data_IF_716468786217
#
_entry.id   IF_716468786217
#
_cell.length_a   1.000
_cell.length_b   1.000
_cell.length_c   1.000
_cell.angle_alpha   90.00
_cell.angle_beta   90.00
_cell.angle_gamma   90.00
#
_symmetry.space_group_name_H-M   'P 1'
#
loop_
_entity.id
_entity.type
_entity.pdbx_description
1 polymer ?
#
# COMPACT_ATOMS: atom_id res chain seq x y z
N UNK A 1 -6.04 -7.16 29.25
CA UNK A 1 -5.95 -6.40 27.43
C UNK A 1 -6.43 -7.39 26.97
N UNK A 2 -6.77 -7.68 25.32
CA UNK A 2 -7.38 -8.51 24.50
C UNK A 2 -6.03 -8.86 23.78
N UNK A 3 -6.06 -9.87 23.87
CA UNK A 3 -4.81 -10.78 23.30
C UNK A 3 -5.04 -10.26 21.32
N UNK A 4 -3.46 -9.73 21.38
CA UNK A 4 -3.68 -9.04 20.08
C UNK A 4 -3.16 -10.23 19.42
N UNK A 5 -4.13 -10.71 18.14
CA UNK A 5 -4.36 -11.76 17.12
C UNK A 5 -2.62 -11.52 16.03
N UNK A 6 -2.06 -12.84 15.99
CA UNK A 6 -1.13 -12.42 15.26
C UNK A 6 -1.66 -12.30 13.73
N UNK A 7 -0.73 -11.15 12.91
CA UNK A 7 -1.40 -10.67 11.86
C UNK A 7 -1.00 -11.38 10.93
N UNK A 8 -2.02 -11.64 10.11
CA UNK A 8 -1.80 -12.74 8.68
C UNK A 8 -1.69 -11.98 7.70
N UNK A 9 -0.54 -12.20 6.75
CA UNK A 9 0.19 -11.42 5.66
C UNK A 9 0.03 -12.51 4.85
N UNK A 10 -0.72 -12.33 3.27
CA UNK A 10 -0.75 -12.88 2.41
C UNK A 10 0.08 -12.12 1.40
N UNK A 11 1.44 -12.73 0.98
CA UNK A 11 1.77 -12.16 -0.67
C UNK A 11 1.62 -13.05 -1.80
N UNK A 12 1.16 -12.00 -2.53
CA UNK A 12 0.92 -12.35 -4.03
C UNK A 12 1.66 -12.31 -4.84
N UNK A 13 2.49 -13.09 -5.79
CA UNK A 13 2.71 -13.05 -6.91
C UNK A 13 2.43 -13.00 -8.24
N UNK A 14 2.22 -12.74 -9.30
CA UNK A 14 1.73 -13.26 -10.25
C UNK A 14 2.74 -14.57 -11.10
N UNK A 15 3.91 -14.89 -10.65
CA UNK A 15 5.05 -15.84 -10.51
C UNK A 15 4.66 -16.22 -12.42
N UNK A 16 5.40 -15.63 -13.06
CA UNK A 16 5.28 -15.59 -14.90
C UNK A 16 6.51 -15.88 -15.09
N UNK A 17 7.17 -14.83 -14.45
CA UNK A 17 8.55 -14.53 -14.90
C UNK A 17 9.58 -15.49 -14.32
N UNK A 18 9.81 -16.02 -13.11
CA UNK A 18 10.30 -17.05 -12.63
C UNK A 18 10.33 -18.47 -13.31
N UNK A 19 8.58 -18.81 -14.11
CA UNK A 19 8.78 -19.99 -14.47
C UNK A 19 9.01 -20.03 -16.08
N UNK A 20 8.83 -18.65 -16.96
CA UNK A 20 9.52 -18.14 -18.48
C UNK A 20 11.04 -17.64 -18.45
N UNK A 21 11.75 -17.52 -17.79
CA UNK A 21 12.98 -16.95 -17.60
C UNK A 21 13.71 -18.27 -16.63
N UNK A 22 15.00 -18.37 -17.30
CA UNK A 22 15.81 -19.51 -16.69
C UNK A 22 16.79 -18.31 -15.81
N UNK A 23 16.96 -17.24 -16.51
CA UNK A 23 18.25 -16.25 -15.14
C UNK A 23 16.73 -15.68 -13.71
N UNK A 24 15.09 -15.43 -14.49
CA UNK A 24 14.94 -15.00 -12.60
C UNK A 24 14.78 -16.21 -11.86
N UNK A 25 14.49 -17.23 -12.79
CA UNK A 25 14.76 -18.78 -12.09
C UNK A 25 16.20 -19.12 -11.18
N UNK A 26 16.88 -18.45 -11.79
CA UNK A 26 18.20 -18.45 -10.89
C UNK A 26 18.17 -17.44 -9.89
N UNK A 27 17.86 -16.75 -9.83
CA UNK A 27 17.85 -15.30 -8.79
C UNK A 27 16.93 -15.99 -7.73
N UNK A 28 15.50 -16.00 -8.50
CA UNK A 28 14.66 -16.82 -7.26
C UNK A 28 13.94 -17.94 -7.43
N UNK A 29 14.77 -19.46 -7.11
CA UNK A 29 14.16 -20.37 -7.75
C UNK A 29 13.16 -21.02 -7.05
N UNK A 30 12.54 -20.48 -5.85
CA UNK A 30 11.10 -20.83 -4.86
C UNK A 30 10.05 -19.94 -5.77
N UNK A 31 10.08 -18.42 -6.16
CA UNK A 31 9.90 -17.40 -6.75
C UNK A 31 9.68 -16.06 -5.70
N UNK A 32 9.65 -15.21 -5.84
CA UNK A 32 9.49 -13.67 -5.73
C UNK A 32 8.60 -13.84 -4.07
N UNK A 33 7.61 -14.70 -4.63
CA UNK A 33 6.86 -14.47 -2.76
C UNK A 33 6.93 -15.75 -2.23
N UNK A 34 8.05 -16.61 -2.33
CA UNK A 34 8.56 -17.43 -1.27
C UNK A 34 9.98 -16.60 -0.82
N UNK A 35 10.58 -15.66 -1.30
CA UNK A 35 11.68 -15.22 -0.53
C UNK A 35 11.77 -13.94 0.22
N UNK A 36 10.52 -12.96 -0.28
CA UNK A 36 9.77 -12.54 0.63
C UNK A 36 9.07 -13.21 1.99
N UNK A 37 8.69 -14.10 1.69
CA UNK A 37 7.51 -14.88 2.78
C UNK A 37 8.88 -15.21 3.56
N UNK A 38 10.19 -15.93 3.09
CA UNK A 38 11.21 -16.16 4.34
C UNK A 38 11.68 -14.81 4.80
N UNK A 39 11.95 -14.14 4.54
CA UNK A 39 11.63 -12.78 5.26
C UNK A 39 11.26 -12.46 5.99
N UNK A 40 9.93 -12.13 5.83
CA UNK A 40 8.58 -11.84 6.63
C UNK A 40 8.44 -12.83 7.72
N UNK A 41 9.00 -13.85 7.36
CA UNK A 41 8.36 -15.02 8.57
C UNK A 41 9.84 -15.64 9.29
N UNK A 42 10.99 -14.85 9.20
CA UNK A 42 12.00 -14.23 10.05
C UNK A 42 11.73 -13.20 11.48
N UNK A 43 10.30 -12.39 11.10
CA UNK A 43 9.85 -11.77 12.31
C UNK A 43 8.88 -12.37 12.52
N UNK A 44 9.33 -12.33 14.07
CA UNK A 44 8.47 -12.89 15.15
C UNK A 44 6.97 -12.46 15.47
N UNK A 45 6.24 -13.45 15.45
CA UNK A 45 4.58 -12.53 15.75
C UNK A 45 3.60 -12.55 14.14
N UNK A 46 4.57 -12.98 13.18
CA UNK A 46 3.61 -13.08 12.28
C UNK A 46 3.18 -14.47 11.58
N UNK A 47 2.13 -14.77 10.89
CA UNK A 47 1.51 -15.30 9.65
C UNK A 47 1.17 -15.17 8.38
N UNK A 48 2.83 -15.63 7.88
CA UNK A 48 2.79 -15.65 6.34
C UNK A 48 2.04 -17.17 5.41
N UNK A 49 1.31 -16.20 4.70
CA UNK A 49 1.46 -17.11 3.31
C UNK A 49 1.51 -16.91 1.98
N UNK A 50 1.45 -17.48 0.85
CA UNK A 50 1.76 -17.21 -0.42
C UNK A 50 0.60 -17.25 -1.50
N UNK A 51 0.61 -16.70 -2.81
CA UNK A 51 -0.24 -16.79 -3.47
C UNK A 51 -0.26 -16.54 -4.69
N UNK A 52 -0.35 -16.81 -5.81
CA UNK A 52 0.02 -16.79 -7.15
C UNK A 52 -1.11 -16.91 -8.29
N UNK A 53 -1.11 -15.98 -9.14
CA UNK A 53 -2.09 -15.93 -10.32
C UNK A 53 -2.50 -17.09 -10.99
N UNK A 54 -1.65 -18.17 -10.87
CA UNK A 54 -2.49 -19.58 -11.83
C UNK A 54 -3.10 -20.52 -10.59
N UNK A 55 -2.99 -20.52 -9.15
CA UNK A 55 -4.22 -20.71 -8.23
C UNK A 55 -5.27 -20.39 -8.31
N UNK A 56 -5.98 -21.50 -7.98
CA UNK A 56 -8.01 -21.10 -8.09
C UNK A 56 -8.13 -19.89 -7.82
N UNK A 57 -9.34 -19.20 -8.33
CA UNK A 57 -8.93 -17.76 -7.74
C UNK A 57 -8.17 -17.14 -7.62
N UNK A 58 -7.27 -16.92 -8.40
CA UNK A 58 -5.95 -16.68 -8.61
C UNK A 58 -5.67 -16.03 -7.49
N UNK A 59 -5.41 -17.09 -6.51
CA UNK A 59 -4.59 -17.68 -5.16
C UNK A 59 -5.68 -16.51 -4.13
N UNK A 60 -6.72 -16.14 -4.12
CA UNK A 60 -7.01 -15.41 -3.66
C UNK A 60 -9.20 -15.12 -3.35
N UNK A 61 -9.17 -16.26 -3.19
CA UNK A 61 -10.56 -16.76 -2.79
C UNK A 61 -11.25 -15.82 -1.36
N UNK A 62 -12.64 -15.57 -1.78
CA UNK A 62 -13.33 -14.59 -0.70
C UNK A 62 -12.72 -15.33 0.89
N UNK A 63 -12.37 -16.66 1.11
CA UNK A 63 -12.30 -17.10 2.53
C UNK A 63 -10.44 -16.25 3.31
N UNK A 64 -9.65 -16.45 2.14
CA UNK A 64 -8.56 -16.42 1.73
C UNK A 64 -7.76 -14.51 1.72
N UNK A 65 -8.72 -14.00 1.55
CA UNK A 65 -8.92 -12.36 1.38
C UNK A 65 -9.72 -11.94 2.99
N UNK A 66 -10.62 -12.66 3.64
CA UNK A 66 -11.07 -12.35 4.69
C UNK A 66 -10.06 -12.75 5.91
N UNK A 67 -9.28 -13.72 5.54
CA UNK A 67 -8.11 -14.60 6.41
C UNK A 67 -7.16 -13.28 6.08
N UNK A 68 -6.69 -12.01 5.98
CA UNK A 68 -5.71 -11.67 4.90
C UNK A 68 -5.76 -10.38 5.98
N UNK A 69 -4.79 -9.96 6.99
CA UNK A 69 -5.05 -8.38 7.79
C UNK A 69 -4.09 -7.62 6.74
N UNK A 70 -3.00 -8.00 5.48
CA UNK A 70 -1.98 -7.39 4.89
C UNK A 70 -1.49 -8.06 3.64
N UNK A 71 -2.00 -7.91 2.24
CA UNK A 71 -1.86 -8.04 1.03
C UNK A 71 -0.31 -7.07 0.67
N UNK A 72 0.76 -8.49 0.27
CA UNK A 72 1.78 -7.57 -0.57
C UNK A 72 1.48 -8.22 -1.88
N UNK A 73 1.68 -7.29 -2.35
CA UNK A 73 1.45 -7.50 -4.13
C UNK A 73 2.11 -7.34 -4.97
N UNK A 74 2.95 -7.97 -6.02
CA UNK A 74 3.86 -7.79 -6.92
C UNK A 74 3.04 -8.27 -8.23
N UNK A 75 3.34 -7.83 -9.32
CA UNK A 75 3.15 -7.99 -10.18
C UNK A 75 3.55 -6.91 -11.60
N UNK A 76 3.92 -7.77 -12.56
CA UNK A 76 4.60 -7.06 -13.92
C UNK A 76 3.98 -7.24 -15.22
N UNK A 77 4.06 -8.76 -15.60
CA UNK A 77 4.07 -8.89 -16.80
C UNK A 77 2.23 -8.97 -17.45
N UNK A 78 1.48 -9.32 -15.86
CA UNK A 78 0.03 -10.02 -16.40
C UNK A 78 -1.05 -9.30 -15.57
N UNK A 79 -1.15 -7.81 -15.54
CA UNK A 79 -1.91 -7.03 -14.66
C UNK A 79 -2.95 -7.06 -15.55
N UNK A 80 -3.11 -7.40 -16.83
CA UNK A 80 -4.68 -7.68 -17.65
C UNK A 80 -5.24 -8.41 -17.36
N UNK A 81 -4.56 -9.69 -16.63
CA UNK A 81 -4.80 -11.06 -16.38
C UNK A 81 -5.82 -11.29 -14.97
N UNK A 82 -5.50 -10.67 -14.26
CA UNK A 82 -5.91 -10.06 -13.10
C UNK A 82 -7.55 -9.63 -13.72
N UNK A 83 -8.65 -10.56 -12.94
CA UNK A 83 -10.12 -10.54 -13.02
C UNK A 83 -10.37 -9.20 -12.24
N UNK A 84 -11.24 -8.37 -12.97
CA UNK A 84 -11.78 -7.22 -11.99
C UNK A 84 -12.83 -7.09 -10.56
N UNK A 85 -13.20 -8.51 -10.46
CA UNK A 85 -14.05 -8.56 -9.37
C UNK A 85 -13.06 -9.28 -8.24
N UNK A 86 -11.77 -9.82 -8.56
CA UNK A 86 -10.86 -9.75 -7.39
C UNK A 86 -10.13 -8.31 -7.21
N UNK A 87 -10.55 -7.57 -8.51
CA UNK A 87 -9.35 -6.27 -8.37
C UNK A 87 -10.45 -5.35 -7.30
N UNK A 88 -11.77 -5.36 -7.71
CA UNK A 88 -12.77 -4.89 -6.72
C UNK A 88 -13.04 -5.36 -5.48
N UNK A 89 -12.86 -6.47 -5.15
CA UNK A 89 -12.87 -7.61 -3.67
C UNK A 89 -11.56 -7.13 -2.73
N UNK A 90 -10.46 -7.28 -3.71
CA UNK A 90 -9.38 -6.65 -2.92
C UNK A 90 -9.46 -4.82 -2.60
N UNK A 91 -10.08 -4.15 -3.28
CA UNK A 91 -10.31 -2.56 -2.96
C UNK A 91 -11.13 -2.31 -2.01
N UNK A 92 -11.89 -3.14 -2.25
CA UNK A 92 -13.05 -3.48 -1.03
C UNK A 92 -12.62 -4.07 0.50
N UNK A 93 -11.88 -4.38 0.39
CA UNK A 93 -11.30 -5.57 1.89
C UNK A 93 -10.28 -3.99 2.25
N UNK A 94 -9.13 -2.99 1.56
CA UNK A 94 -8.80 -2.24 2.18
C UNK A 94 -9.27 -1.32 2.51
N UNK A 95 -10.41 -0.53 1.66
CA UNK A 95 -11.29 0.21 2.04
C UNK A 95 -11.78 0.65 3.47
N UNK A 96 -12.28 -1.42 4.15
CA UNK A 96 -12.58 -1.99 4.95
C UNK A 96 -11.87 -1.99 6.39
N UNK A 97 -10.29 -1.76 6.07
CA UNK A 97 -9.14 -1.68 6.90
C UNK A 97 -8.04 -2.73 6.77
N UNK A 98 -8.14 -3.77 5.87
CA UNK A 98 -6.81 -4.49 5.21
C UNK A 98 -5.66 -3.35 4.86
N UNK A 99 -4.62 -3.60 5.15
CA UNK A 99 -3.40 -3.10 4.68
C UNK A 99 -2.92 -3.92 3.27
N UNK A 100 -2.46 -2.71 2.77
CA UNK A 100 -1.79 -2.90 1.10
C UNK A 100 -0.31 -2.50 1.13
N UNK A 101 0.97 -3.67 0.77
CA UNK A 101 1.81 -2.94 0.27
C UNK A 101 2.28 -3.53 -1.25
N UNK A 102 2.29 -2.40 -2.21
CA UNK A 102 2.29 -2.31 -3.06
C UNK A 102 3.72 -2.25 -3.80
N UNK A 103 4.44 -3.42 -4.54
CA UNK A 103 5.41 -3.51 -4.78
C UNK A 103 6.15 -3.31 -6.17
N UNK A 104 7.07 -2.19 -6.62
CA UNK A 104 7.41 -2.25 -8.04
C UNK A 104 6.91 -1.97 -9.05
N UNK A 105 6.29 -2.47 -10.07
CA UNK A 105 5.53 -2.77 -11.20
C UNK A 105 4.19 -2.66 -10.88
N UNK A 106 3.88 -3.35 -9.78
CA UNK A 106 2.58 -3.46 -8.69
C UNK A 106 1.74 -1.95 -9.26
N UNK A 107 2.17 -1.05 -9.32
CA UNK A 107 1.79 0.22 -9.69
C UNK A 107 1.02 0.40 -10.76
N UNK A 108 1.04 -0.31 -11.79
CA UNK A 108 0.33 -0.52 -13.25
C UNK A 108 -0.94 -1.69 -12.80
N UNK A 109 -1.16 -2.22 -11.59
CA UNK A 109 -2.21 -3.03 -11.42
C UNK A 109 -3.41 -2.43 -10.87
N UNK A 110 -4.48 -3.62 -11.25
CA UNK A 110 -5.85 -2.96 -11.33
C UNK A 110 -6.17 -2.29 -10.41
N UNK A 111 -5.88 -3.07 -8.74
CA UNK A 111 -5.70 -3.01 -7.43
C UNK A 111 -5.70 -1.50 -7.14
N UNK A 112 -4.45 -1.01 -7.71
CA UNK A 112 -3.40 0.37 -7.47
C UNK A 112 -3.93 1.15 -8.25
N UNK A 113 -4.44 0.92 -9.28
CA UNK A 113 -5.16 2.33 -9.92
C UNK A 113 -6.54 2.52 -9.65
N UNK A 114 -7.30 1.61 -9.03
CA UNK A 114 -9.03 1.31 -8.70
C UNK A 114 -8.27 2.86 -6.91
N UNK A 115 -7.37 1.99 -6.48
CA UNK A 115 -7.27 2.91 -5.04
C UNK A 115 -6.77 4.26 -4.76
N UNK A 116 -6.17 4.54 -6.60
CA UNK A 116 -5.58 5.40 -6.25
C UNK A 116 -5.96 6.49 -7.51
N UNK A 117 -6.97 6.18 -7.97
CA UNK A 117 -8.39 6.87 -8.79
C UNK A 117 -7.66 7.76 -10.06
N UNK A 118 -6.36 7.51 -10.58
CA UNK A 118 -5.46 8.03 -11.21
C UNK A 118 -4.73 6.57 -12.54
N UNK A 119 -4.19 7.29 -13.35
CA UNK A 119 -3.60 6.10 -14.28
C UNK A 119 -2.18 5.43 -14.07
N UNK A 120 -1.66 6.03 -12.75
CA UNK A 120 -0.46 5.61 -12.01
C UNK A 120 0.72 5.38 -12.91
N UNK A 121 0.98 5.77 -14.28
CA UNK A 121 1.86 5.65 -15.03
C UNK A 121 3.21 6.36 -14.41
N UNK A 122 4.24 6.09 -15.36
CA UNK A 122 5.31 6.66 -14.89
C UNK A 122 6.33 6.79 -16.02
N UNK A 123 7.79 6.82 -15.57
CA UNK A 123 9.18 7.05 -17.15
C UNK A 123 9.70 5.62 -16.47
N UNK A 124 10.29 4.96 -16.98
CA UNK A 124 11.07 3.56 -16.82
C UNK A 124 12.29 3.53 -18.26
N UNK A 125 13.29 2.53 -17.90
CA UNK A 125 14.17 2.78 -18.25
C UNK A 125 15.24 1.37 -17.75
N UNK A 126 15.13 -0.01 -18.35
CA UNK A 126 16.07 -1.50 -18.13
C UNK A 126 17.31 -1.52 -18.31
N UNK A 127 18.08 -0.60 -17.61
CA UNK A 127 19.29 -0.43 -18.18
C UNK A 127 20.85 -1.38 -16.72
N UNK A 128 19.80 -1.57 -16.25
CA UNK A 128 20.88 -2.23 -14.80
C UNK A 128 21.40 -1.21 -14.37
N UNK A 129 21.15 -0.05 -13.68
CA UNK A 129 21.95 1.11 -13.29
C UNK A 129 21.80 1.14 -12.04
N UNK A 130 23.07 1.65 -11.19
CA UNK A 130 22.91 2.07 -9.63
C UNK A 130 21.39 2.77 -9.16
N UNK A 131 21.38 2.47 -7.88
CA UNK A 131 20.00 3.11 -7.48
C UNK A 131 19.98 3.43 -6.14
N UNK A 132 20.43 4.92 -5.98
CA UNK A 132 20.11 5.14 -3.80
C UNK A 132 18.50 5.64 -4.08
N UNK A 133 18.35 4.83 -3.04
CA UNK A 133 17.08 4.59 -2.28
C UNK A 133 17.27 5.45 -0.84
N UNK A 134 17.11 6.96 -0.89
CA UNK A 134 17.09 8.03 0.01
C UNK A 134 16.34 7.91 1.29
N UNK A 135 16.35 7.16 2.38
CA UNK A 135 15.20 7.99 3.66
C UNK A 135 15.53 9.46 3.58
N UNK A 136 14.56 9.77 3.71
CA UNK A 136 13.53 11.35 3.18
C UNK A 136 12.80 11.70 4.72
N UNK A 137 12.18 10.52 5.32
CA UNK A 137 11.32 10.91 6.56
C UNK A 137 11.86 9.79 7.34
N UNK A 138 13.35 9.60 8.01
CA UNK A 138 13.57 9.06 8.51
C UNK A 138 12.91 8.35 10.45
N UNK A 139 11.93 9.49 10.72
CA UNK A 139 10.95 8.95 11.74
C UNK A 139 9.80 8.60 11.42
N UNK A 140 9.75 7.94 10.29
CA UNK A 140 8.74 7.33 9.86
C UNK A 140 9.18 5.80 10.25
N UNK A 141 8.22 4.52 10.62
CA UNK A 141 7.77 3.43 11.14
C UNK A 141 8.67 2.69 10.00
N UNK A 142 8.24 3.07 8.40
CA UNK A 142 9.01 2.00 7.93
C UNK A 142 10.28 2.33 7.62
N UNK A 143 10.83 3.41 7.76
CA UNK A 143 12.52 3.70 7.99
C UNK A 143 12.72 3.06 8.95
N UNK A 144 12.46 2.65 10.15
CA UNK A 144 13.14 1.89 11.30
C UNK A 144 13.95 1.01 11.04
N UNK A 145 15.18 1.60 11.64
CA UNK A 145 16.45 0.69 11.82
C UNK A 145 17.15 0.57 9.79
N UNK A 146 16.92 2.09 9.43
CA UNK A 146 17.70 2.36 8.05
C UNK A 146 19.09 3.19 8.06
N UNK A 147 19.62 3.25 7.43
CA UNK A 147 20.60 4.31 7.49
C UNK A 147 20.08 5.37 6.49
N UNK A 148 21.07 6.51 6.25
CA UNK A 148 20.32 7.47 5.39
C UNK A 148 20.10 7.28 3.69
N UNK A 149 20.47 6.26 3.78
CA UNK A 149 20.03 5.62 2.04
C UNK A 149 20.27 4.06 2.09
N UNK A 150 19.87 3.43 0.83
CA UNK A 150 20.29 2.04 0.32
C UNK A 150 20.83 1.86 -0.67
N UNK A 151 21.91 1.79 -1.32
CA UNK A 151 22.62 1.46 -2.44
C UNK A 151 22.32 0.19 -3.08
N UNK A 152 21.80 0.15 -4.09
CA UNK A 152 21.71 -1.01 -5.31
C UNK A 152 22.25 -1.12 -6.66
N UNK A 153 23.37 -1.74 -6.39
CA UNK A 153 24.13 -2.00 -7.73
C UNK A 153 23.20 -2.03 -8.85
N UNK A 154 22.08 -2.42 -9.73
CA UNK A 154 21.58 -2.75 -10.08
C UNK A 154 20.10 -2.47 -9.66
N UNK A 155 19.22 -1.89 -10.85
CA UNK A 155 17.95 -1.83 -10.92
C UNK A 155 17.57 -1.18 -11.90
N UNK A 156 16.23 -1.71 -11.74
CA UNK A 156 15.21 -0.77 -13.37
C UNK A 156 15.27 0.54 -12.81
N UNK A 157 15.25 1.89 -13.50
CA UNK A 157 15.13 3.13 -13.20
C UNK A 157 13.60 3.18 -13.91
N UNK A 158 13.37 3.91 -12.48
CA UNK A 158 12.01 4.82 -12.48
C UNK A 158 11.70 6.59 -12.40
N UNK A 159 11.17 6.75 -13.19
CA UNK A 159 11.42 8.13 -12.94
C UNK A 159 9.95 9.14 -13.27
N UNK A 160 10.10 10.48 -12.74
CA UNK A 160 8.73 10.85 -12.74
C UNK A 160 8.43 12.02 -13.87
N UNK A 161 6.92 12.03 -14.48
CA UNK A 161 6.41 12.59 -13.45
C UNK A 161 5.81 10.96 -12.96
N UNK A 162 5.22 10.59 -11.75
CA UNK A 162 4.23 9.51 -11.26
C UNK A 162 2.88 10.10 -10.95
N UNK A 163 2.53 9.21 -11.91
CA UNK A 163 0.76 10.00 -11.97
C UNK A 163 0.02 9.06 -10.93
N UNK A 164 0.53 9.63 -9.59
CA UNK A 164 -0.31 9.52 -8.11
C UNK A 164 -0.91 10.77 -7.62
N UNK A 165 -2.01 10.45 -6.87
CA UNK A 165 -2.53 11.34 -5.68
C UNK A 165 -1.47 11.72 -5.25
N UNK A 166 -1.48 12.90 -4.60
CA UNK A 166 -0.30 13.15 -3.44
C UNK A 166 -0.18 12.45 -2.41
N UNK A 167 0.71 11.52 -2.30
CA UNK A 167 0.63 10.69 -1.02
C UNK A 167 0.78 11.21 0.43
N UNK A 168 0.33 10.43 1.82
CA UNK A 168 0.02 10.71 2.52
C UNK A 168 1.14 11.51 3.27
N UNK A 169 2.26 10.47 3.25
CA UNK A 169 3.84 11.16 3.11
C UNK A 169 4.82 10.14 2.47
N UNK A 170 5.50 10.98 1.90
CA UNK A 170 6.78 10.39 1.00
C UNK A 170 7.84 9.82 2.26
N UNK A 171 8.54 8.75 2.58
CA UNK A 171 9.50 8.08 2.97
C UNK A 171 10.32 7.62 2.25
N UNK A 172 10.43 7.72 1.09
CA UNK A 172 11.83 7.48 -0.01
C UNK A 172 12.07 8.23 -1.28
N UNK A 173 13.06 9.18 -1.27
CA UNK A 173 13.17 8.97 -3.04
C UNK A 173 13.95 8.29 -3.57
N UNK A 174 14.13 7.40 -4.39
CA UNK A 174 15.16 7.00 -5.60
C UNK A 174 16.24 7.99 -5.86
N UNK A 175 17.37 8.04 -6.35
CA UNK A 175 18.03 8.52 -7.08
C UNK A 175 18.72 7.69 -8.33
N UNK A 176 18.61 7.63 -9.45
CA UNK A 176 19.25 6.70 -10.40
C UNK A 176 20.70 7.11 -11.02
N UNK A 177 21.70 6.47 -11.75
CA UNK A 177 22.76 6.95 -12.35
C UNK A 177 22.67 7.84 -13.55
N UNK A 178 21.50 7.83 -13.86
CA UNK A 178 21.33 9.13 -15.21
C UNK A 178 20.40 9.96 -14.92
N UNK A 179 20.93 10.31 -13.47
CA UNK A 179 20.05 11.89 -12.51
C UNK A 179 19.04 11.99 -12.53
N UNK A 180 18.04 10.45 -12.97
CA UNK A 180 16.49 10.66 -12.69
C UNK A 180 16.53 10.66 -10.97
N UNK A 181 15.39 11.42 -11.06
CA UNK A 181 14.68 11.03 -9.18
C UNK A 181 13.06 10.11 -9.62
N UNK A 182 12.98 9.59 -8.30
CA UNK A 182 11.51 9.29 -8.40
C UNK A 182 10.85 9.25 -6.74
N UNK A 183 9.75 9.23 -6.43
CA UNK A 183 8.55 9.02 -5.56
C UNK A 183 8.93 7.55 -5.30
N UNK A 184 10.21 7.24 -4.62
CA UNK A 184 10.18 5.49 -4.96
C UNK A 184 9.44 4.64 -3.29
N UNK A 185 9.12 5.74 -2.59
CA UNK A 185 8.03 5.34 -1.02
C UNK A 185 7.33 5.93 -0.66
N UNK A 186 6.32 5.47 -0.78
CA UNK A 186 5.15 6.48 -0.41
C UNK A 186 3.54 5.94 0.29
N UNK A 187 3.03 6.77 0.90
CA UNK A 187 2.15 6.06 1.74
C UNK A 187 0.36 6.92 1.16
N UNK A 188 -0.27 5.86 1.14
CA UNK A 188 -1.93 6.78 1.54
C UNK A 188 -2.96 6.09 2.87
N UNK A 189 -3.53 6.50 2.85
CA UNK A 189 -5.19 6.05 3.66
C UNK A 189 -6.22 6.20 2.63
N UNK A 190 -6.75 5.07 2.43
CA UNK A 190 -8.02 4.94 1.97
C UNK A 190 -9.17 3.91 2.53
N UNK A 191 -10.10 4.51 2.89
CA UNK A 191 -11.21 4.49 4.14
C UNK A 191 -10.58 3.94 5.69
N UNK A 192 -10.13 2.77 5.86
CA UNK A 192 -9.55 2.39 7.32
C UNK A 192 -7.90 1.65 6.60
N UNK A 193 -8.47 1.56 5.68
CA UNK A 193 -6.69 0.63 4.70
C UNK A 193 -5.67 1.37 4.63
N UNK A 194 -4.42 1.36 5.04
CA UNK A 194 -3.25 2.04 4.74
C UNK A 194 -2.41 1.01 4.36
N UNK A 195 -1.87 2.25 2.74
CA UNK A 195 -1.45 1.72 1.54
C UNK A 195 -0.04 2.23 1.40
N UNK A 196 0.64 1.28 1.22
CA UNK A 196 2.48 1.28 0.87
C UNK A 196 2.62 1.35 -0.25
N UNK A 197 3.48 1.97 -1.14
CA UNK A 197 4.15 1.64 -2.30
C UNK A 197 5.59 1.94 -2.01
N UNK A 198 6.20 0.99 -2.81
CA UNK A 198 7.74 0.80 -2.58
C UNK A 198 8.20 0.46 -4.23
N UNK A 199 9.21 0.84 -4.48
CA UNK A 199 9.46 0.84 -5.88
C UNK A 199 10.47 0.20 -6.52
N UNK A 200 11.69 -0.43 -5.19
CA UNK A 200 12.94 -1.19 -5.71
C UNK A 200 12.24 -2.82 -5.89
N UNK A 201 12.45 -3.39 -7.10
CA UNK A 201 11.99 -4.54 -6.93
C UNK A 201 11.50 -5.54 -8.37
N UNK A 202 12.46 -4.99 -9.43
CA UNK A 202 12.64 -5.77 -10.86
C UNK A 202 13.19 -7.40 -10.69
N UNK A 203 12.12 -8.32 -11.20
CA UNK A 203 12.71 -9.66 -11.18
C UNK A 203 13.90 -10.21 -11.72
N UNK A 204 14.53 -9.64 -12.21
CA UNK A 204 15.74 -9.55 -13.33
C UNK A 204 16.85 -9.22 -12.23
N UNK A 205 16.86 -8.79 -11.19
CA UNK A 205 17.90 -8.10 -10.10
C UNK A 205 17.61 -8.63 -8.54
N UNK A 206 18.82 -8.87 -7.69
CA UNK A 206 18.57 -10.03 -6.59
C UNK A 206 17.88 -8.87 -5.83
N UNK A 207 17.07 -7.84 -5.70
CA UNK A 207 16.49 -7.12 -4.69
C UNK A 207 16.00 -7.60 -3.91
N UNK A 208 15.15 -8.26 -3.92
CA UNK A 208 14.37 -8.96 -2.27
C UNK A 208 15.26 -9.67 -2.01
N UNK A 209 16.38 -9.99 -1.93
CA UNK A 209 17.59 -10.88 -1.38
C UNK A 209 18.25 -9.67 -0.46
N UNK A 210 18.44 -7.95 -0.66
CA UNK A 210 18.78 -7.15 0.12
C UNK A 210 18.67 -6.96 1.41
N UNK A 211 19.22 -6.82 2.65
CA UNK A 211 18.35 -7.48 3.83
C UNK A 211 17.55 -5.87 4.47
N UNK A 212 18.72 -4.77 3.64
CA UNK A 212 17.71 -3.49 3.70
C UNK A 212 16.44 -3.06 3.07
N UNK A 213 15.99 -3.91 2.02
CA UNK A 213 15.15 -4.15 0.89
C UNK A 213 13.91 -4.70 2.04
N UNK A 214 14.37 -5.98 2.48
CA UNK A 214 13.76 -6.86 3.31
C UNK A 214 13.50 -6.33 4.60
N UNK A 215 14.07 -5.28 5.32
CA UNK A 215 13.32 -4.18 6.28
C UNK A 215 12.89 -3.51 5.96
N UNK A 216 12.24 -2.65 4.95
CA UNK A 216 12.16 -1.59 4.29
C UNK A 216 10.31 -2.77 4.37
N UNK A 217 10.31 -3.81 3.61
CA UNK A 217 9.23 -4.24 2.98
C UNK A 217 8.34 -4.98 4.93
N UNK A 218 9.16 -5.61 5.45
CA UNK A 218 8.66 -6.07 6.63
C UNK A 218 8.10 -4.84 7.82
N UNK A 219 9.19 -3.48 7.79
CA UNK A 219 8.20 -2.49 8.29
C UNK A 219 7.27 -1.95 7.34
N UNK A 220 6.88 -1.35 6.23
CA UNK A 220 5.53 -1.22 5.41
C UNK A 220 4.63 -2.40 5.76
N UNK A 221 4.45 -3.64 6.14
CA UNK A 221 3.87 -4.50 6.18
C UNK A 221 3.19 -4.55 7.76
N UNK A 222 4.72 -4.17 8.65
CA UNK A 222 4.26 -4.28 10.28
C UNK A 222 3.16 -2.49 10.86
N UNK A 223 3.66 -1.38 9.76
CA UNK A 223 3.09 -0.21 9.87
C UNK A 223 1.55 -0.25 8.92
N UNK A 224 1.30 -0.97 8.04
CA UNK A 224 -0.01 -1.25 7.35
C UNK A 224 -1.03 -2.02 8.00
N UNK A 225 -0.61 -3.10 8.64
CA UNK A 225 -1.49 -3.76 10.18
C UNK A 225 -2.99 -2.77 10.29
N UNK A 226 -4.24 -3.41 10.47
CA UNK A 226 -5.14 -2.96 11.08
C UNK A 226 -5.28 -1.85 12.21
N UNK A 227 -5.28 -1.16 12.50
CA UNK A 227 -5.42 -0.32 13.95
C UNK A 227 -6.17 -0.95 15.05
N UNK A 228 -7.22 -1.58 15.06
CA UNK A 228 -8.25 -2.21 15.90
C UNK A 228 -9.39 -1.53 15.41
N UNK A 229 -9.22 -0.22 14.59
CA UNK A 229 -10.66 0.22 14.23
C UNK A 229 -11.58 -1.01 13.76
N UNK A 230 -13.12 -1.18 14.61
CA UNK A 230 -14.00 -2.13 13.62
C UNK A 230 -13.65 -1.07 12.36
N UNK A 231 -13.95 -1.76 11.30
CA UNK A 231 -14.31 -1.21 10.03
C UNK A 231 -15.71 -1.23 9.62
N UNK A 232 -16.55 0.39 10.18
CA UNK A 232 -17.09 1.21 10.10
C UNK A 232 -16.75 1.95 8.86
N UNK A 233 -17.25 0.88 7.63
CA UNK A 233 -17.64 2.12 6.50
C UNK A 233 -18.80 2.93 6.87
N UNK A 234 -18.45 4.30 6.67
CA UNK A 234 -19.51 4.95 7.25
C UNK A 234 -20.92 5.20 6.03
N UNK A 235 -21.82 4.58 6.70
CA UNK A 235 -23.37 4.41 5.95
C UNK A 235 -24.00 5.59 5.80
N UNK A 236 -24.64 6.15 5.17
CA UNK A 236 -25.41 6.64 4.78
C UNK A 236 -26.76 6.54 5.66
N UNK A 237 -27.11 7.46 7.12
CA UNK A 237 -28.19 6.87 7.32
C UNK A 237 -29.02 8.37 7.80
N UNK A 238 -30.36 8.19 7.64
CA UNK A 238 -30.89 9.52 8.12
C UNK A 238 -30.85 9.83 9.47
N UNK A 239 -30.83 10.85 9.93
CA UNK A 239 -31.05 11.59 11.21
C UNK A 239 -32.59 12.16 11.59
N UNK A 240 -32.89 10.89 12.48
CA UNK A 240 -34.66 11.33 12.55
C UNK A 240 -34.64 11.95 13.69
N UNK A 241 -33.93 12.28 14.47
CA UNK A 241 -34.06 12.70 15.52
C UNK A 241 -32.84 14.25 15.70
N UNK A 242 -32.93 15.14 15.88
CA UNK A 242 -32.07 16.94 16.02
C UNK A 242 -31.57 16.25 17.57
N UNK A 243 -29.91 16.03 17.59
CA UNK A 243 -29.55 15.73 18.47
C UNK A 243 -29.62 17.38 19.70
N UNK A 244 -29.48 17.36 20.45
CA UNK A 244 -29.94 18.70 21.63
C UNK A 244 -28.58 19.48 21.03
N UNK A 245 -29.27 20.75 20.68
CA UNK A 245 -28.32 21.93 20.73
C UNK A 245 -27.59 21.84 21.49
N UNK A 246 -25.85 22.21 21.76
CA UNK A 246 -24.70 22.44 21.96
C UNK A 246 -25.17 23.57 22.56
N UNK A 247 -25.57 24.75 22.38
CA UNK A 247 -25.47 25.94 22.75
C UNK A 247 -26.45 25.87 23.68
N UNK A 248 -26.77 26.84 25.32
CA UNK A 248 -27.23 27.40 25.95
C UNK A 248 -28.15 28.18 25.16
N UNK A 249 -29.57 27.59 24.98
CA UNK A 249 -30.54 28.41 24.41
C UNK A 249 -30.65 30.87 24.76
N UNK A 250 -29.18 31.32 24.19
CA UNK A 250 -29.76 32.41 23.50
C UNK A 250 -30.30 32.90 22.41
N UNK A 251 -31.53 33.85 22.97
CA UNK A 251 -32.35 33.72 21.91
C UNK A 251 -31.50 34.46 20.59
N UNK A 252 -32.41 33.91 19.12
CA UNK A 252 -31.74 34.21 18.21
C UNK A 252 -31.45 35.45 17.73
N UNK A 253 -30.35 35.94 17.38
CA UNK A 253 -30.05 37.08 16.72
C UNK A 253 -31.29 37.52 16.02
N UNK A 254 -31.89 37.22 15.12
CA UNK A 254 -33.42 37.21 14.45
C UNK A 254 -34.47 37.78 15.45
N UNK A 255 -34.42 37.41 17.34
CA UNK A 255 -35.71 37.34 17.68
C UNK A 255 -35.27 38.71 18.60
N UNK A 256 -34.17 38.79 18.03
CA UNK A 256 -33.59 40.85 18.77
C UNK A 256 -34.25 41.54 17.64
N UNK A 257 -34.31 41.29 16.45
CA UNK A 257 -34.60 42.38 15.37
C UNK A 257 -35.90 42.51 15.17
N UNK A 258 -36.95 41.40 15.60
CA UNK A 258 -38.60 41.63 15.34
C UNK A 258 -38.53 42.30 17.00
N UNK A 259 -38.04 42.57 18.07
CA UNK A 259 -38.05 43.14 19.34
C UNK A 259 -37.40 44.86 18.43
N UNK A 260 -37.04 45.27 18.13
CA UNK A 260 -36.88 46.54 17.76
C UNK A 260 -37.30 47.47 16.72
N UNK A 261 -38.55 46.51 16.08
CA UNK A 261 -39.34 46.95 15.30
C UNK A 261 -40.40 47.53 15.46
N UNK A 262 -40.85 46.91 16.74
CA UNK A 262 -42.07 47.00 17.79
C UNK A 262 -41.58 47.96 18.17
N UNK A 263 -40.80 48.57 18.54
CA UNK A 263 -40.50 50.58 19.64
C UNK A 263 -40.77 51.23 18.86
N UNK A 264 -40.68 51.68 18.00
CA UNK A 264 -40.70 52.33 17.14
C UNK A 264 -42.13 52.77 15.84
N UNK A 265 -43.22 52.24 16.52
CA UNK A 265 -44.50 52.22 16.01
C UNK A 265 -45.18 53.09 17.21
#
# INVERSE_FOLDING_TARGET
MPRMQTPRITIWNEYIHERESAAVAAIYPRGLHRTLADALGRQPGLTVRTATLDEPDQGLPPAVLDATDVLVWWGHAAHEAVKDELAARVQERVIAGMGLVVLHSGHESKIFKRLMGTSCHLCWREAGERERVWVINPGHPIAAGLGDCIELEHSEMYGEPFGIPTPDELIFISWFEGGEVFRGGCTWTRGSGRIFYFSPGHETYPIYHHPDIQRVITNGVLWARPQGRPAQVPRHVPVEQARQPIVARGASVHDQAGKLASRHA
#
